data_IF_964570440061
#
_entry.id   IF_964570440061
#
_cell.length_a   1.000
_cell.length_b   1.000
_cell.length_c   1.000
_cell.angle_alpha   90.00
_cell.angle_beta   90.00
_cell.angle_gamma   90.00
#
_symmetry.space_group_name_H-M   'P 1'
#
loop_
_entity.id
_entity.type
_entity.pdbx_description
1 polymer ?
#
# COMPACT_ATOMS: atom_id res chain seq x y z
N UNK A 1 44.03 25.78 9.30
CA UNK A 1 42.76 24.73 10.10
C UNK A 1 41.53 25.34 10.51
N UNK A 2 40.71 24.61 10.20
CA UNK A 2 39.46 24.93 9.95
C UNK A 2 38.78 24.63 11.69
N UNK A 3 38.03 25.72 12.23
CA UNK A 3 37.88 25.78 13.63
C UNK A 3 36.37 24.30 13.57
N UNK A 4 36.55 23.85 14.94
CA UNK A 4 35.78 22.67 15.39
C UNK A 4 34.32 23.53 15.30
N UNK A 5 34.50 24.57 15.36
CA UNK A 5 32.42 25.20 15.27
C UNK A 5 32.25 25.08 13.70
N UNK A 6 33.07 25.02 12.70
CA UNK A 6 33.04 25.12 11.73
C UNK A 6 32.92 23.30 11.07
N UNK A 7 33.67 22.76 11.51
CA UNK A 7 33.48 21.03 11.56
C UNK A 7 32.04 20.69 12.15
N UNK A 8 32.17 20.87 13.08
CA UNK A 8 30.69 20.27 13.64
C UNK A 8 29.33 20.83 12.76
N UNK A 9 29.27 22.36 12.46
CA UNK A 9 28.40 23.06 11.67
C UNK A 9 28.02 22.49 10.28
N UNK A 10 29.41 21.97 9.75
CA UNK A 10 29.17 21.32 8.72
C UNK A 10 28.89 19.94 8.50
N UNK A 11 29.33 19.46 9.37
CA UNK A 11 28.34 17.65 9.99
C UNK A 11 26.94 18.13 10.24
N UNK A 12 26.36 19.25 10.79
CA UNK A 12 25.41 18.87 11.23
C UNK A 12 24.34 19.46 9.96
N UNK A 13 24.58 20.74 8.92
CA UNK A 13 24.25 20.71 8.28
C UNK A 13 24.03 19.65 6.99
N UNK A 14 25.36 18.72 6.75
CA UNK A 14 25.12 17.62 6.10
C UNK A 14 23.90 16.64 6.10
N UNK A 15 24.04 16.79 7.65
CA UNK A 15 23.02 15.25 7.99
C UNK A 15 21.67 15.83 7.97
N UNK A 16 21.37 17.17 8.26
CA UNK A 16 19.77 17.86 8.27
C UNK A 16 19.68 17.31 6.42
N UNK A 17 20.58 17.88 5.13
CA UNK A 17 20.59 18.03 4.02
C UNK A 17 20.43 16.33 3.54
N UNK A 18 21.09 15.34 3.90
CA UNK A 18 21.00 13.71 3.92
C UNK A 18 19.59 13.53 4.29
N UNK A 19 19.21 13.86 5.30
CA UNK A 19 17.76 13.59 5.66
C UNK A 19 16.75 13.78 5.21
N UNK A 20 16.57 15.71 4.53
CA UNK A 20 15.72 15.89 3.94
C UNK A 20 15.77 15.07 2.07
N UNK A 21 16.87 14.97 1.77
CA UNK A 21 17.00 14.06 0.56
C UNK A 21 16.29 12.99 0.43
N UNK A 22 16.14 12.37 1.56
CA UNK A 22 15.46 10.67 1.66
C UNK A 22 14.17 11.10 1.25
N UNK A 23 12.96 11.87 2.46
CA UNK A 23 12.02 11.95 1.89
C UNK A 23 11.39 12.92 0.32
N UNK A 24 12.38 13.53 0.02
CA UNK A 24 12.00 14.48 -1.14
C UNK A 24 12.61 13.29 -2.37
N UNK A 25 13.13 12.64 -2.36
CA UNK A 25 13.57 11.57 -3.50
C UNK A 25 12.82 10.35 -3.32
N UNK A 26 11.87 9.95 -2.54
CA UNK A 26 11.42 8.78 -1.68
C UNK A 26 10.56 8.55 -3.20
N UNK A 27 10.30 7.11 -4.18
CA UNK A 27 9.41 7.16 -4.71
C UNK A 27 9.07 5.22 -4.24
N UNK A 28 8.06 5.07 -4.44
CA UNK A 28 7.12 4.23 -3.90
C UNK A 28 7.45 2.99 -5.46
N UNK A 29 7.76 1.98 -5.09
CA UNK A 29 8.19 1.31 -6.47
C UNK A 29 6.91 0.13 -6.56
N UNK A 30 6.87 -0.03 -8.10
CA UNK A 30 5.62 -0.58 -8.17
C UNK A 30 5.16 -1.92 -8.17
N UNK A 31 4.31 -1.97 -7.63
CA UNK A 31 4.07 -3.73 -6.70
C UNK A 31 4.33 -3.97 -5.91
N UNK A 32 4.69 -2.99 -5.23
CA UNK A 32 4.72 -2.76 -3.38
C UNK A 32 3.66 -2.48 -2.72
N UNK A 33 3.66 -2.97 -1.62
CA UNK A 33 2.51 -2.70 -0.75
C UNK A 33 2.84 -0.99 0.31
N UNK A 34 1.44 0.07 -0.20
CA UNK A 34 1.49 1.42 -0.21
C UNK A 34 1.33 1.47 1.50
N UNK A 35 1.32 0.39 2.41
CA UNK A 35 1.93 0.67 3.84
C UNK A 35 3.07 0.61 4.25
N UNK A 36 3.84 -0.18 3.77
CA UNK A 36 5.25 -0.46 3.57
C UNK A 36 5.96 0.96 3.03
N UNK A 37 5.21 1.72 2.24
CA UNK A 37 6.27 2.93 1.97
C UNK A 37 5.73 4.39 2.29
N UNK A 38 4.59 4.13 3.03
CA UNK A 38 4.34 5.43 3.90
C UNK A 38 4.89 5.49 5.29
N UNK A 39 5.10 3.55 5.57
CA UNK A 39 5.71 3.23 6.87
C UNK A 39 7.32 4.26 6.56
N UNK A 40 7.93 3.65 5.68
CA UNK A 40 9.49 4.22 5.45
C UNK A 40 9.52 5.53 5.28
N UNK A 41 8.44 6.31 5.01
CA UNK A 41 8.25 7.93 4.55
C UNK A 41 7.92 8.84 6.00
N UNK A 42 7.52 7.93 6.81
CA UNK A 42 7.09 8.29 8.12
C UNK A 42 8.63 8.34 8.91
N UNK A 43 9.12 7.29 9.21
CA UNK A 43 10.71 7.07 9.00
C UNK A 43 11.35 8.01 8.96
N UNK A 44 11.65 8.91 7.41
CA UNK A 44 12.23 9.97 6.97
C UNK A 44 11.56 11.12 7.55
N UNK A 45 10.47 11.40 7.72
CA UNK A 45 10.29 12.56 8.30
C UNK A 45 10.82 12.68 9.84
N UNK A 46 10.65 11.67 10.22
CA UNK A 46 10.71 11.26 12.10
C UNK A 46 12.82 11.51 11.98
N UNK A 47 13.17 11.23 10.62
CA UNK A 47 15.61 11.21 11.26
C UNK A 47 15.38 13.17 10.58
N UNK A 48 14.52 13.47 9.98
CA UNK A 48 14.14 14.49 9.44
C UNK A 48 14.58 15.85 10.40
N UNK A 49 13.05 15.51 11.18
CA UNK A 49 12.54 16.24 12.53
C UNK A 49 14.29 16.11 13.60
N UNK A 50 14.76 14.91 13.75
CA UNK A 50 16.03 14.85 14.53
C UNK A 50 16.97 15.68 13.92
N UNK A 51 17.16 15.93 12.84
CA UNK A 51 18.31 16.76 12.07
C UNK A 51 17.70 18.11 12.06
N UNK A 52 16.62 18.37 12.86
CA UNK A 52 16.19 19.84 13.15
C UNK A 52 15.35 20.72 11.88
N UNK A 53 14.77 19.84 11.07
CA UNK A 53 13.64 19.86 10.07
C UNK A 53 12.16 20.35 10.88
N UNK A 54 11.53 21.15 10.54
CA UNK A 54 10.20 21.14 10.86
C UNK A 54 9.51 20.83 9.77
N UNK A 55 8.31 19.26 9.34
CA UNK A 55 7.04 19.27 8.54
C UNK A 55 6.26 19.00 9.08
N UNK A 56 5.02 20.34 8.49
CA UNK A 56 3.84 20.24 9.26
C UNK A 56 3.19 19.04 8.78
N UNK A 57 1.59 18.67 9.70
CA UNK A 57 1.06 16.80 8.76
C UNK A 57 0.54 16.96 7.69
N UNK A 58 0.42 18.40 7.12
CA UNK A 58 -0.69 18.27 5.88
C UNK A 58 0.84 18.82 4.54
N UNK A 59 1.72 19.32 4.75
CA UNK A 59 3.02 19.14 4.57
C UNK A 59 3.86 17.61 4.33
N UNK A 60 4.00 16.89 5.34
CA UNK A 60 4.28 15.18 4.99
C UNK A 60 3.13 14.22 4.25
N UNK A 61 1.83 14.70 4.67
CA UNK A 61 0.69 14.01 3.50
C UNK A 61 0.69 14.65 2.15
N UNK A 62 0.96 15.52 2.24
CA UNK A 62 1.22 16.17 0.36
C UNK A 62 2.59 15.30 -0.08
N UNK A 63 3.71 15.41 0.48
CA UNK A 63 5.03 14.27 0.41
C UNK A 63 4.87 13.32 -0.13
N UNK A 64 3.71 12.66 1.13
CA UNK A 64 3.09 10.97 0.82
C UNK A 64 3.01 10.92 -0.95
N UNK A 65 1.79 11.56 -0.47
CA UNK A 65 0.83 11.51 -1.99
C UNK A 65 1.54 11.74 -3.12
N UNK A 66 2.61 12.36 -3.28
CA UNK A 66 3.42 13.34 -4.54
C UNK A 66 4.28 11.81 -4.49
N UNK A 67 4.61 10.83 -3.52
CA UNK A 67 6.00 9.93 -3.58
C UNK A 67 5.20 8.38 -4.28
N UNK A 68 3.64 8.55 -4.01
CA UNK A 68 3.12 7.33 -4.62
C UNK A 68 3.52 6.74 -5.82
N UNK A 69 3.46 5.87 -6.60
CA UNK A 69 3.15 4.30 -8.02
C UNK A 69 2.59 5.25 -8.61
N UNK A 70 2.48 5.26 -9.82
CA UNK A 70 1.53 5.76 -10.74
C UNK A 70 0.08 4.53 -11.08
N UNK A 71 -0.10 3.75 -9.70
CA UNK A 71 -1.46 2.93 -9.74
C UNK A 71 -2.07 3.52 -8.48
N UNK A 72 -1.43 4.89 -7.87
CA UNK A 72 -2.04 5.75 -7.05
C UNK A 72 -2.48 6.89 -7.68
N UNK A 73 -2.82 7.14 -8.71
CA UNK A 73 -2.84 8.01 -9.43
C UNK A 73 -4.55 8.62 -9.27
N UNK A 74 -5.45 7.38 -9.43
CA UNK A 74 -6.90 7.76 -9.54
C UNK A 74 -7.29 8.43 -7.76
N UNK A 75 -6.62 7.65 -7.02
CA UNK A 75 -6.26 8.25 -5.57
C UNK A 75 -6.35 9.73 -5.80
N UNK A 76 -5.01 9.76 -5.75
CA UNK A 76 -4.34 11.52 -5.77
C UNK A 76 -4.96 12.31 -6.28
N UNK A 77 -5.66 12.01 -7.71
CA UNK A 77 -6.86 12.85 -8.27
C UNK A 77 -7.91 12.86 -7.46
N UNK A 78 -8.49 11.79 -6.69
CA UNK A 78 -9.74 12.16 -6.44
C UNK A 78 -9.27 13.43 -4.26
N UNK A 79 -8.55 12.74 -4.60
CA UNK A 79 -7.75 13.75 -3.01
C UNK A 79 -8.25 15.14 -3.28
N UNK A 80 -7.12 15.25 -4.31
CA UNK A 80 -6.84 17.08 -4.88
C UNK A 80 -8.29 17.36 -5.38
N UNK A 81 -8.94 16.90 -6.24
CA UNK A 81 -10.42 17.34 -6.93
C UNK A 81 -11.38 17.52 -5.95
N UNK A 82 -11.81 16.60 -4.56
CA UNK A 82 -12.68 16.53 -3.97
C UNK A 82 -12.07 17.23 -2.52
N UNK A 83 -10.98 17.94 -2.95
CA UNK A 83 -10.29 18.70 -1.41
C UNK A 83 -10.56 18.23 -0.16
N UNK A 84 -9.87 16.86 -0.29
CA UNK A 84 -9.93 15.68 0.88
C UNK A 84 -9.04 16.29 1.50
N UNK A 85 -8.92 16.39 2.95
CA UNK A 85 -7.94 16.76 4.12
C UNK A 85 -8.01 15.56 5.33
N UNK A 86 -6.81 14.49 4.85
CA UNK A 86 -6.80 13.14 5.78
C UNK A 86 -5.65 13.67 6.67
N UNK A 87 -5.74 13.37 7.82
CA UNK A 87 -4.58 13.02 9.04
C UNK A 87 -4.27 11.75 8.47
N UNK A 88 -2.29 11.76 9.34
CA UNK A 88 -1.97 10.63 8.36
C UNK A 88 -2.52 9.34 8.89
N UNK A 89 -3.27 9.19 9.47
CA UNK A 89 -3.83 7.26 9.95
C UNK A 89 -5.17 7.55 9.61
N UNK A 90 -5.88 8.62 9.02
CA UNK A 90 -7.10 8.19 7.94
C UNK A 90 -6.20 7.91 6.44
N UNK A 91 -5.35 8.93 5.85
CA UNK A 91 -4.47 8.42 4.89
C UNK A 91 -3.83 7.02 4.80
N UNK A 92 -3.14 6.32 5.66
CA UNK A 92 -3.05 5.08 5.55
C UNK A 92 -3.83 3.87 5.23
N UNK A 93 -5.37 4.62 6.16
CA UNK A 93 -5.94 3.29 6.25
C UNK A 93 -6.88 3.74 4.47
N UNK A 94 -7.12 5.10 3.76
CA UNK A 94 -7.68 4.83 2.61
C UNK A 94 -6.75 4.37 1.63
N UNK A 95 -5.75 4.72 1.61
CA UNK A 95 -4.59 4.21 0.54
C UNK A 95 -4.35 2.54 0.69
N UNK A 96 -4.62 1.68 2.17
CA UNK A 96 -4.90 0.67 2.01
C UNK A 96 -6.50 -0.17 1.38
N UNK A 97 -7.28 0.98 1.42
CA UNK A 97 -8.68 0.16 1.61
C UNK A 97 -8.20 0.70 -0.30
N UNK A 98 -7.85 1.48 -0.79
CA UNK A 98 -7.60 1.74 -2.20
C UNK A 98 -6.88 0.59 -3.34
N UNK A 99 -5.02 0.21 -2.15
CA UNK A 99 -4.68 -0.70 -2.99
C UNK A 99 -5.65 -2.03 -2.69
N UNK A 100 -6.46 -2.59 -2.07
CA UNK A 100 -7.27 -4.02 -1.80
C UNK A 100 -8.35 -4.30 -2.82
N UNK A 101 -9.06 -2.09 -2.58
CA UNK A 101 -10.33 -2.88 -3.93
C UNK A 101 -9.70 -3.37 -5.50
N UNK A 102 -8.79 -2.49 -5.90
CA UNK A 102 -8.16 -2.13 -7.41
C UNK A 102 -7.34 -3.70 -7.15
N UNK A 103 -7.21 -4.29 -5.95
CA UNK A 103 -5.81 -5.80 -6.16
C UNK A 103 -4.84 -5.61 -6.71
N UNK A 104 -4.21 -4.37 -6.39
CA UNK A 104 -2.53 -4.02 -6.84
C UNK A 104 -1.57 -4.76 -6.49
N UNK A 105 -1.38 -5.24 -5.13
CA UNK A 105 -0.77 -6.15 -5.13
C UNK A 105 -1.29 -7.73 -4.48
N UNK A 106 -0.54 -8.92 -5.16
CA UNK A 106 -1.13 -10.08 -5.14
C UNK A 106 -0.81 -10.39 -4.03
N UNK A 107 -1.23 -10.55 -2.56
CA UNK A 107 -0.81 -11.60 -1.97
C UNK A 107 -0.38 -13.13 -2.34
N UNK A 108 0.82 -13.23 -2.14
CA UNK A 108 1.72 -14.68 -2.52
C UNK A 108 1.43 -15.63 -1.54
N UNK A 109 0.31 -15.46 -0.54
CA UNK A 109 -0.12 -16.52 0.18
C UNK A 109 -1.78 -16.29 0.21
N UNK A 110 -1.70 -17.78 -0.12
CA UNK A 110 -3.89 -18.10 0.35
C UNK A 110 -4.52 -18.01 -1.08
N UNK A 111 -4.02 -18.39 -2.01
CA UNK A 111 -5.22 -19.62 -2.85
C UNK A 111 -5.67 -20.47 -2.00
N UNK A 112 -6.96 -19.89 -0.60
CA UNK A 112 -7.78 -21.51 -0.36
C UNK A 112 -8.65 -20.70 -1.23
N UNK A 113 -9.17 -21.57 -2.44
CA UNK A 113 -10.32 -21.89 -3.13
C UNK A 113 -10.88 -22.91 -2.10
N UNK A 114 -12.14 -21.82 -1.76
CA UNK A 114 -13.32 -22.63 -1.92
C UNK A 114 -14.28 -22.60 -2.81
N UNK A 115 -13.75 -22.81 -3.79
CA UNK A 115 -15.27 -23.43 -4.89
C UNK A 115 -16.68 -23.88 -4.03
N UNK A 116 -17.63 -23.54 -3.95
CA UNK A 116 -18.48 -24.31 -3.27
C UNK A 116 -19.23 -24.79 -4.48
N UNK A 117 -19.32 -25.97 -4.91
CA UNK A 117 -20.22 -26.58 -5.97
C UNK A 117 -21.53 -26.57 -5.50
N UNK A 118 -22.22 -25.09 -6.39
CA UNK A 118 -23.75 -25.53 -5.77
C UNK A 118 -24.46 -26.68 -6.46
N UNK A 119 -24.72 -27.99 -5.68
CA UNK A 119 -25.39 -29.31 -6.20
C UNK A 119 -26.11 -28.83 -6.65
N UNK A 120 -26.86 -28.57 -8.09
CA UNK A 120 -28.08 -28.73 -8.61
C UNK A 120 -28.51 -30.02 -8.92
N UNK A 121 -29.16 -30.84 -8.36
CA UNK A 121 -29.73 -31.96 -8.43
C UNK A 121 -30.30 -32.11 -9.72
N UNK A 122 -29.36 -33.13 -10.33
CA UNK A 122 -29.42 -33.81 -11.17
C UNK A 122 -31.10 -34.92 -11.33
N UNK A 123 -31.93 -34.67 -12.07
CA UNK A 123 -33.07 -35.53 -11.86
C UNK A 123 -33.08 -37.00 -13.05
N UNK A 124 -32.55 -37.85 -11.94
CA UNK A 124 -32.13 -39.16 -12.54
C UNK A 124 -33.97 -39.60 -12.55
N UNK A 125 -34.33 -39.87 -13.67
CA UNK A 125 -35.34 -40.60 -13.96
C UNK A 125 -35.13 -41.94 -13.92
N UNK A 126 -36.15 -42.81 -13.15
CA UNK A 126 -35.62 -44.45 -13.00
C UNK A 126 -36.73 -44.63 -13.77
N UNK A 127 -36.50 -45.41 -14.79
CA UNK A 127 -37.45 -46.73 -14.99
C UNK A 127 -37.30 -48.09 -15.19
N UNK A 128 -38.56 -48.27 -14.58
CA UNK A 128 -38.23 -50.02 -13.82
C UNK A 128 -39.07 -51.02 -14.72
N UNK A 129 -39.02 -52.14 -14.78
CA UNK A 129 -39.58 -52.60 -14.69
C UNK A 129 -39.54 -53.76 -16.25
N UNK A 130 -39.12 -54.55 -16.53
CA UNK A 130 -38.86 -56.04 -16.07
C UNK A 130 -38.41 -57.28 -17.25
N UNK A 131 -38.40 -58.21 -17.03
CA UNK A 131 -38.12 -59.60 -17.17
C UNK A 131 -37.83 -60.67 -17.10
N UNK A 132 -38.01 -61.81 -16.49
CA UNK A 132 -36.68 -63.04 -16.23
C UNK A 132 -36.75 -63.64 -17.68
N UNK A 133 -36.09 -64.27 -18.07
CA UNK A 133 -35.62 -65.55 -16.96
C UNK A 133 -34.60 -66.45 -17.96
N UNK A 134 -33.72 -67.16 -17.05
CA UNK A 134 -32.61 -68.17 -17.37
C UNK A 134 -32.70 -69.57 -17.46
N UNK A 135 -32.27 -70.13 -18.17
CA UNK A 135 -32.57 -71.52 -18.81
C UNK A 135 -31.14 -72.27 -17.07
N UNK A 136 -31.99 -73.27 -16.87
CA UNK A 136 -32.13 -74.87 -17.45
C UNK A 136 -33.16 -75.35 -16.43
#
# INVERSE_FOLDING_TARGET
MESLQEMFGQQSEQARHEATRKYTNARMILGTHVRDHVMQMINYFSEAEMHGVVIDEGTQVSIILNSLSSDFIPFTSNYIMNKLNYGMTQLLNELQTFEAILGLVKNKAKANIVNKPNSSKGLKRKMAKGGKSSVT
#
